data_IF_170154748523
#
_entry.id   IF_170154748523
#
_cell.length_a   1.000
_cell.length_b   1.000
_cell.length_c   1.000
_cell.angle_alpha   90.00
_cell.angle_beta   90.00
_cell.angle_gamma   90.00
#
_symmetry.space_group_name_H-M   'P 1'
#
loop_
_entity.id
_entity.type
_entity.pdbx_description
1 polymer ?
#
# COMPACT_ATOMS: atom_id res chain seq x y z
N UNK A 1 -7.30 12.95 -14.14
CA UNK A 1 -7.44 14.30 -13.31
C UNK A 1 -8.68 15.23 -13.75
N UNK A 2 -8.25 16.03 -15.39
CA UNK A 2 -9.28 15.96 -16.10
C UNK A 2 -11.02 15.37 -15.71
N UNK A 3 -10.88 14.35 -15.79
CA UNK A 3 -12.34 13.44 -16.08
C UNK A 3 -13.17 13.72 -14.72
N UNK A 4 -12.65 13.20 -13.75
CA UNK A 4 -12.80 12.51 -12.21
C UNK A 4 -12.64 13.68 -10.79
N UNK A 5 -11.59 14.94 -11.53
CA UNK A 5 -11.12 15.95 -10.76
C UNK A 5 -11.24 17.59 -11.09
N UNK A 6 -11.74 17.62 -12.39
CA UNK A 6 -11.78 19.07 -12.60
C UNK A 6 -10.40 19.80 -12.66
N UNK A 7 -9.05 18.80 -12.97
CA UNK A 7 -7.72 19.23 -13.01
C UNK A 7 -6.76 18.67 -12.02
N UNK A 8 -7.52 18.31 -10.68
CA UNK A 8 -6.60 18.23 -9.40
C UNK A 8 -6.71 16.97 -8.71
N UNK A 9 -6.04 16.35 -8.17
CA UNK A 9 -6.46 15.05 -7.69
C UNK A 9 -7.38 14.79 -6.63
N UNK A 10 -8.02 14.34 -6.97
CA UNK A 10 -9.41 14.21 -5.75
C UNK A 10 -9.47 12.91 -5.15
N UNK A 11 -10.84 12.52 -4.43
CA UNK A 11 -10.59 11.08 -4.34
C UNK A 11 -11.35 10.59 -5.23
N UNK A 12 -12.15 10.89 -6.09
CA UNK A 12 -12.71 10.11 -7.35
C UNK A 12 -12.05 10.21 -8.16
N UNK A 13 -10.61 10.97 -8.47
CA UNK A 13 -9.16 10.94 -9.20
C UNK A 13 -8.62 9.52 -8.30
N UNK A 14 -8.46 8.87 -7.66
CA UNK A 14 -7.70 8.25 -7.10
C UNK A 14 -8.23 6.66 -6.76
N UNK A 15 -9.78 6.97 -6.81
CA UNK A 15 -10.46 5.32 -7.53
C UNK A 15 -10.43 4.91 -8.33
N UNK A 16 -10.61 5.85 -9.41
CA UNK A 16 -10.48 5.72 -10.97
C UNK A 16 -9.64 5.24 -11.48
N UNK A 17 -8.49 6.22 -10.55
CA UNK A 17 -6.96 5.84 -11.73
C UNK A 17 -6.12 4.75 -10.83
N UNK A 18 -6.78 3.92 -9.84
CA UNK A 18 -5.89 2.81 -9.21
C UNK A 18 -6.76 1.98 -10.16
N UNK A 19 -8.06 1.43 -10.32
CA UNK A 19 -8.48 0.94 -10.83
C UNK A 19 -8.30 0.81 -12.57
N UNK A 20 -8.02 1.53 -13.29
CA UNK A 20 -7.60 1.87 -14.80
C UNK A 20 -6.16 1.40 -14.75
N UNK A 21 -5.64 1.51 -12.94
CA UNK A 21 -4.07 1.34 -13.64
C UNK A 21 -4.20 -0.55 -13.75
N UNK A 22 -4.91 -1.04 -12.88
CA UNK A 22 -5.29 -2.66 -12.12
C UNK A 22 -5.33 -2.94 -13.58
N UNK A 23 -6.60 -2.61 -14.01
CA UNK A 23 -7.46 -3.13 -15.26
C UNK A 23 -5.85 -3.03 -16.64
N UNK A 24 -5.15 -2.04 -16.98
CA UNK A 24 -4.52 -1.86 -17.98
C UNK A 24 -3.14 -2.18 -17.65
N UNK A 25 -2.50 -2.61 -16.24
CA UNK A 25 -1.80 -4.03 -15.95
C UNK A 25 -2.44 -5.45 -15.83
N UNK A 26 -3.76 -6.31 -16.16
CA UNK A 26 -3.98 -7.28 -16.28
C UNK A 26 -4.24 -7.40 -18.11
N UNK A 27 -4.20 -6.32 -19.12
CA UNK A 27 -4.37 -6.28 -19.82
C UNK A 27 -2.71 -6.24 -20.97
N UNK A 28 -2.24 -5.95 -20.10
CA UNK A 28 -0.93 -5.44 -20.98
C UNK A 28 0.38 -6.14 -20.52
N UNK A 29 0.34 -6.52 -19.18
CA UNK A 29 1.63 -7.10 -18.53
C UNK A 29 1.38 -8.87 -18.06
N UNK A 30 1.71 -9.68 -18.76
CA UNK A 30 1.49 -10.77 -18.86
C UNK A 30 2.31 -11.42 -17.26
N UNK A 31 2.88 -10.94 -16.70
CA UNK A 31 3.42 -11.46 -15.14
C UNK A 31 2.97 -10.48 -13.78
N UNK A 32 2.00 -9.62 -14.22
CA UNK A 32 0.87 -8.73 -13.28
C UNK A 32 0.69 -10.06 -12.19
N UNK A 33 1.22 -9.37 -10.85
CA UNK A 33 1.14 -9.50 -9.44
C UNK A 33 0.52 -8.43 -8.39
N UNK A 34 -0.72 -8.91 -8.37
CA UNK A 34 -1.26 -7.82 -6.90
C UNK A 34 -1.61 -9.09 -5.66
N UNK A 35 -0.50 -9.77 -5.35
CA UNK A 35 -0.85 -9.96 -3.95
C UNK A 35 0.50 -9.47 -3.06
N UNK A 36 -0.09 -10.10 -1.70
CA UNK A 36 0.67 -9.75 -0.59
C UNK A 36 1.92 -8.94 -0.75
N UNK A 37 2.98 -8.16 -0.32
CA UNK A 37 2.39 -7.00 -0.08
C UNK A 37 1.40 -5.80 -0.25
N UNK A 38 1.78 -6.22 -1.78
CA UNK A 38 1.39 -5.18 -3.24
C UNK A 38 -0.26 -4.60 -2.91
N UNK A 39 -0.65 -5.78 -3.08
CA UNK A 39 -1.85 -5.62 -2.66
C UNK A 39 -2.73 -4.44 -1.71
N UNK A 40 -1.90 -4.55 -0.36
CA UNK A 40 -2.07 -3.55 0.41
C UNK A 40 -1.72 -2.25 0.27
N UNK A 41 -0.74 -2.09 -0.23
CA UNK A 41 0.78 -0.70 -0.33
C UNK A 41 -0.13 -0.40 -1.69
N UNK A 42 -0.91 -0.66 -2.73
CA UNK A 42 -1.56 0.36 -3.77
C UNK A 42 -2.55 1.27 -3.64
N UNK A 43 -3.72 0.45 -2.86
CA UNK A 43 -4.31 0.83 -1.88
C UNK A 43 -4.35 2.24 -1.06
N UNK A 44 -3.17 2.05 -0.38
CA UNK A 44 -2.67 2.73 0.57
C UNK A 44 -1.76 3.85 -0.03
N UNK A 45 -1.15 3.83 -0.94
CA UNK A 45 -0.15 4.75 -1.92
C UNK A 45 -0.95 5.70 -2.59
N UNK A 46 -2.20 5.61 -3.29
CA UNK A 46 -3.58 6.49 -3.52
C UNK A 46 -4.15 7.17 -2.98
N UNK A 47 -3.95 6.86 -1.37
CA UNK A 47 -4.07 8.02 -0.41
C UNK A 47 -3.19 9.33 -0.51
N UNK A 48 -1.92 8.67 -0.28
CA UNK A 48 -0.69 9.71 -0.13
C UNK A 48 -1.08 11.03 -0.40
N UNK A 49 -1.49 11.13 -1.89
CA UNK A 49 -1.68 12.30 -2.61
C UNK A 49 -2.26 13.44 -1.83
N UNK A 50 -3.69 13.11 -1.23
CA UNK A 50 -4.23 14.07 -0.51
C UNK A 50 -3.77 13.68 1.04
N UNK A 51 -3.50 12.74 1.46
CA UNK A 51 -2.98 13.03 3.04
C UNK A 51 -1.80 13.67 3.08
N UNK A 52 -0.77 13.45 2.46
CA UNK A 52 0.51 14.12 2.83
C UNK A 52 0.95 15.13 1.72
N UNK A 53 0.64 15.61 0.41
CA UNK A 53 1.28 15.93 -0.63
C UNK A 53 0.76 17.56 -0.23
N UNK A 54 -0.52 17.83 -0.01
CA UNK A 54 -1.64 19.02 0.05
C UNK A 54 -0.87 19.87 0.85
N UNK A 55 -0.70 20.96 0.52
CA UNK A 55 -0.11 21.99 1.60
C UNK A 55 -1.12 22.00 3.14
N UNK A 56 -0.43 21.56 4.34
CA UNK A 56 -0.80 21.78 5.41
C UNK A 56 -2.04 23.09 5.77
N UNK A 57 -1.60 23.72 5.57
CA UNK A 57 -2.74 24.92 5.90
C UNK A 57 -3.91 24.75 4.92
N UNK A 58 -4.25 23.62 4.10
CA UNK A 58 -5.64 23.54 3.54
C UNK A 58 -6.41 22.36 4.77
N UNK A 59 -7.00 22.82 5.06
CA UNK A 59 -7.89 21.58 6.01
C UNK A 59 -9.06 21.35 5.82
N UNK A 60 -9.72 21.50 4.72
CA UNK A 60 -11.29 21.38 4.22
C UNK A 60 -10.81 20.92 3.17
N UNK A 61 -11.91 19.75 2.02
CA UNK A 61 -11.64 19.63 0.95
C UNK A 61 -10.18 19.26 0.03
N UNK A 62 -9.64 18.63 0.77
CA UNK A 62 -8.10 18.40 0.40
C UNK A 62 -7.67 18.24 -0.95
N UNK A 63 -7.33 18.71 -1.53
CA UNK A 63 -7.22 17.79 -3.28
C UNK A 63 -5.56 18.74 -3.73
N UNK A 64 -4.72 18.15 -4.30
CA UNK A 64 -3.25 18.21 -4.69
C UNK A 64 -3.75 18.65 -6.32
N UNK A 65 -3.07 20.00 -6.43
CA UNK A 65 -3.00 20.82 -7.64
C UNK A 65 -2.03 19.71 -8.74
N UNK A 66 -2.41 20.19 -10.03
CA UNK A 66 -1.69 18.97 -10.99
C UNK A 66 0.15 19.50 -11.14
N UNK A 67 -0.28 20.99 -10.55
CA UNK A 67 1.65 21.74 -10.65
C UNK A 67 2.18 21.31 -9.37
N UNK A 68 1.48 21.07 -8.24
CA UNK A 68 1.97 20.62 -7.06
C UNK A 68 2.07 19.00 -6.77
N UNK A 69 1.52 18.60 -7.64
CA UNK A 69 1.88 17.03 -7.92
C UNK A 69 2.98 16.88 -9.47
N UNK A 70 3.07 17.06 -10.43
CA UNK A 70 4.44 17.00 -11.18
C UNK A 70 5.38 18.03 -10.20
N UNK A 71 5.48 18.42 -9.48
CA UNK A 71 6.56 18.91 -8.25
C UNK A 71 7.26 17.58 -7.90
N UNK A 72 6.25 17.61 -7.07
CA UNK A 72 6.42 16.61 -5.78
C UNK A 72 6.95 14.99 -6.79
N UNK A 73 6.79 14.42 -7.88
CA UNK A 73 6.61 13.36 -8.30
C UNK A 73 7.26 13.42 -9.43
N UNK A 74 8.25 14.17 -10.31
CA UNK A 74 8.48 14.21 -11.33
C UNK A 74 9.93 14.99 -10.50
N UNK A 75 10.14 16.10 -9.43
CA UNK A 75 11.20 16.68 -9.09
C UNK A 75 11.95 16.51 -7.76
N UNK A 76 10.86 15.26 -6.58
CA UNK A 76 11.04 15.23 -5.56
C UNK A 76 11.61 16.41 -5.17
N UNK A 77 10.53 17.44 -4.74
CA UNK A 77 11.00 18.69 -4.27
C UNK A 77 9.56 19.09 -3.25
N UNK A 78 9.67 19.92 -2.57
CA UNK A 78 8.56 20.58 -1.81
C UNK A 78 8.05 21.69 -2.96
N UNK A 79 6.67 22.25 -3.10
CA UNK A 79 6.00 23.42 -3.39
C UNK A 79 6.89 24.67 -2.61
N UNK A 80 7.11 25.28 -3.37
CA UNK A 80 7.43 27.03 -2.85
C UNK A 80 6.05 26.93 -1.83
N UNK A 81 7.00 27.43 -0.75
CA UNK A 81 6.03 27.69 0.68
C UNK A 81 4.68 26.46 1.07
N UNK A 82 5.32 25.32 0.91
CA UNK A 82 4.72 24.47 1.23
C UNK A 82 4.69 23.97 2.87
N UNK A 83 3.63 23.66 3.50
CA UNK A 83 3.71 23.17 4.58
C UNK A 83 3.29 21.43 5.14
N UNK A 84 4.07 21.07 5.61
CA UNK A 84 3.28 19.53 6.51
C UNK A 84 1.89 19.96 6.67
N UNK A 85 1.45 18.67 6.60
CA UNK A 85 -0.07 18.55 7.32
C UNK A 85 0.52 18.29 9.08
N UNK A 86 -0.53 18.99 9.69
CA UNK A 86 -0.59 19.12 10.94
C UNK A 86 -1.24 18.28 11.95
N UNK A 87 -1.77 16.97 11.16
CA UNK A 87 -2.09 16.02 11.58
C UNK A 87 -1.26 14.59 11.21
N UNK A 88 -1.07 13.54 11.85
CA UNK A 88 -0.20 12.55 11.84
C UNK A 88 -1.68 12.12 10.59
N UNK A 89 -0.99 11.77 10.07
CA UNK A 89 -2.02 10.55 9.02
C UNK A 89 -1.45 9.26 8.67
N UNK A 90 -2.11 8.18 8.71
CA UNK A 90 -1.80 6.95 8.50
C UNK A 90 -2.67 6.27 6.82
N UNK A 91 -3.58 5.38 7.44
CA UNK A 91 -4.74 4.80 6.26
C UNK A 91 -5.96 5.81 5.99
N UNK A 92 -5.93 6.59 6.22
CA UNK A 92 -7.34 7.11 6.25
C UNK A 92 -7.84 6.95 4.97
N UNK A 93 -9.22 6.57 4.87
CA UNK A 93 -9.95 6.42 3.13
C UNK A 93 -9.20 5.42 2.29
N UNK A 94 -8.48 4.58 2.83
CA UNK A 94 -8.22 3.35 1.96
C UNK A 94 -9.31 2.05 1.78
N UNK A 95 -10.12 2.34 2.78
CA UNK A 95 -11.40 1.39 2.44
C UNK A 95 -12.76 2.03 1.43
N UNK A 96 -12.47 3.40 1.52
CA UNK A 96 -13.57 3.89 0.64
C UNK A 96 -12.72 4.21 -1.20
N UNK A 97 -11.48 3.63 -1.08
CA UNK A 97 -10.92 3.76 -2.62
C UNK A 97 -10.85 2.58 -2.95
N UNK A 98 -11.02 1.46 -1.51
CA UNK A 98 -11.17 -0.10 -2.41
C UNK A 98 -12.75 -0.18 -2.85
N UNK A 99 -13.92 0.12 -1.98
CA UNK A 99 -15.17 -0.10 -2.29
C UNK A 99 -15.45 0.32 -3.44
N UNK A 100 -15.01 1.27 -4.29
CA UNK A 100 -15.19 1.62 -5.17
C UNK A 100 -15.30 0.74 -6.06
N UNK A 101 -14.62 0.49 -6.43
CA UNK A 101 -13.75 -1.01 -7.55
C UNK A 101 -12.99 -1.68 -6.70
N UNK A 102 -14.19 -3.60 -6.43
CA UNK A 102 -13.67 -4.50 -5.91
C UNK A 102 -12.81 -5.38 -6.52
N UNK A 103 -11.45 -5.49 -6.52
CA UNK A 103 -10.93 -6.82 -7.20
C UNK A 103 -10.30 -7.81 -5.79
N UNK A 104 -10.21 -8.61 -5.39
CA UNK A 104 -9.32 -9.83 -4.59
C UNK A 104 -8.09 -9.94 -4.94
N UNK A 105 -7.20 -10.39 -4.15
CA UNK A 105 -5.88 -10.47 -4.41
C UNK A 105 -5.15 -11.67 -5.75
N UNK A 106 -4.31 -12.05 -6.57
CA UNK A 106 -4.23 -12.39 -7.50
C UNK A 106 -3.04 -12.15 -8.45
N UNK A 107 -3.09 -12.64 -9.28
CA UNK A 107 -1.93 -12.60 -10.62
C UNK A 107 -2.79 -13.11 -12.19
N UNK A 108 -2.36 -12.63 -13.16
CA UNK A 108 -2.07 -12.92 -14.25
C UNK A 108 -1.65 -14.62 -14.23
N UNK A 109 -1.73 -15.14 -15.06
CA UNK A 109 -1.25 -16.76 -15.12
C UNK A 109 -1.15 -16.69 -16.80
N UNK A 110 0.38 -17.23 -17.22
CA UNK A 110 0.38 -17.48 -18.19
C UNK A 110 -0.33 -17.22 -19.45
N UNK A 111 -0.29 -15.44 -18.95
CA UNK A 111 -0.66 -14.60 -19.94
C UNK A 111 -1.27 -13.00 -19.81
N UNK A 112 -1.46 -12.52 -21.22
CA UNK A 112 -2.25 -11.18 -20.45
C UNK A 112 -3.66 -11.46 -20.24
N UNK A 113 -4.76 -10.87 -19.54
CA UNK A 113 -5.99 -11.08 -19.35
C UNK A 113 -6.26 -12.41 -18.76
N UNK A 114 -5.54 -12.81 -18.04
CA UNK A 114 -5.66 -14.07 -17.26
C UNK A 114 -5.98 -13.65 -16.01
N UNK A 115 -5.82 -13.37 -15.31
CA UNK A 115 -6.24 -12.71 -13.58
C UNK A 115 -7.03 -13.71 -13.04
N UNK A 116 -6.09 -14.30 -12.62
CA UNK A 116 -6.82 -15.95 -11.23
C UNK A 116 -6.62 -15.01 -9.69
N UNK A 117 -7.66 -15.08 -9.05
CA UNK A 117 -8.02 -15.00 -7.49
C UNK A 117 -6.93 -15.54 -6.89
N UNK A 118 -6.00 -15.45 -6.18
CA UNK A 118 -5.76 -16.32 -5.11
C UNK A 118 -6.45 -16.33 -3.84
N UNK A 119 -7.13 -17.14 -3.39
CA UNK A 119 -7.94 -17.28 -2.01
C UNK A 119 -7.25 -17.33 -0.96
N UNK A 120 -6.00 -17.58 -0.82
CA UNK A 120 -5.01 -17.68 0.10
C UNK A 120 -4.73 -16.47 0.58
N UNK A 121 -4.71 -15.56 0.02
CA UNK A 121 -4.35 -14.42 0.26
C UNK A 121 -5.07 -13.38 1.13
N UNK A 122 -4.65 -12.70 2.10
CA UNK A 122 -6.09 -11.72 3.17
C UNK A 122 -6.39 -10.57 1.94
N UNK A 123 -7.64 -10.49 2.34
CA UNK A 123 -8.02 -8.72 2.37
C UNK A 123 -7.88 -7.48 2.47
N UNK A 124 -8.27 -6.38 2.44
CA UNK A 124 -8.22 -5.04 3.25
C UNK A 124 -8.25 -5.11 4.29
N UNK A 125 -9.44 -6.04 4.36
CA UNK A 125 -10.33 -5.65 5.66
C UNK A 125 -10.15 -6.87 7.00
N UNK A 126 -9.01 -7.98 6.15
CA UNK A 126 -7.93 -8.27 7.52
C UNK A 126 -6.85 -8.47 7.05
N UNK A 127 -6.44 -6.88 7.79
CA UNK A 127 -5.47 -6.28 8.23
C UNK A 127 -4.06 -7.35 8.90
N UNK A 128 -4.62 -7.92 10.36
CA UNK A 128 -3.88 -8.41 10.93
C UNK A 128 -3.39 -10.03 10.22
N UNK A 129 -4.23 -10.55 9.24
CA UNK A 129 -3.67 -11.41 8.35
C UNK A 129 -2.89 -11.14 7.09
N UNK A 130 -2.89 -9.67 6.84
CA UNK A 130 -1.44 -8.90 5.78
C UNK A 130 -0.73 -8.75 6.68
N UNK A 131 -0.60 -8.89 7.64
CA UNK A 131 0.84 -8.64 8.39
C UNK A 131 1.33 -10.32 9.02
N UNK A 132 0.29 -11.23 9.12
CA UNK A 132 0.74 -12.44 9.31
C UNK A 132 1.39 -13.51 8.41
N UNK A 133 0.82 -12.90 7.24
CA UNK A 133 0.95 -13.10 6.08
C UNK A 133 2.58 -12.73 5.54
N UNK A 134 2.61 -11.10 5.47
CA UNK A 134 3.80 -11.01 5.26
C UNK A 134 5.50 -11.45 6.07
N UNK A 135 5.07 -11.40 7.49
CA UNK A 135 6.00 -12.05 8.44
C UNK A 135 6.22 -13.65 8.01
N UNK A 136 5.12 -14.60 7.95
CA UNK A 136 5.06 -15.92 7.72
C UNK A 136 5.55 -16.12 6.18
N UNK A 137 4.77 -15.65 5.18
CA UNK A 137 5.03 -16.05 3.80
C UNK A 137 6.01 -15.48 3.03
N UNK A 138 6.12 -13.77 2.76
CA UNK A 138 7.08 -12.73 2.64
C UNK A 138 8.21 -12.87 3.24
N UNK A 139 8.09 -12.55 3.93
CA UNK A 139 9.97 -12.36 4.55
C UNK A 139 10.62 -13.88 4.46
N UNK A 140 10.03 -14.87 4.94
CA UNK A 140 10.49 -16.42 5.06
C UNK A 140 11.25 -16.64 3.46
N UNK A 141 10.17 -16.46 2.78
CA UNK A 141 10.81 -16.65 0.99
C UNK A 141 11.88 -15.57 0.61
N UNK A 142 12.21 -14.65 0.96
CA UNK A 142 13.37 -14.31 0.89
C UNK A 142 14.80 -14.47 1.59
N UNK A 143 14.32 -15.27 3.03
CA UNK A 143 15.17 -15.52 3.69
C UNK A 143 14.63 -17.34 4.43
N UNK A 144 14.74 -18.08 3.55
CA UNK A 144 14.49 -19.08 4.12
C UNK A 144 15.41 -20.25 4.90
N UNK A 145 16.54 -19.54 4.65
CA UNK A 145 17.44 -20.22 6.07
C UNK A 145 18.56 -19.90 6.49
N UNK A 146 18.27 -18.24 7.27
CA UNK A 146 19.55 -17.60 8.05
C UNK A 146 19.62 -18.16 9.09
N UNK A 147 21.28 -17.61 9.32
CA UNK A 147 22.03 -17.95 10.08
C UNK A 147 22.98 -16.67 10.41
N UNK A 148 23.45 -16.79 11.59
CA UNK A 148 24.26 -15.84 12.23
C UNK A 148 23.78 -14.53 12.44
N UNK A 149 24.54 -13.71 12.26
CA UNK A 149 23.79 -12.33 11.93
C UNK A 149 22.82 -11.90 11.21
N UNK A 150 22.30 -12.55 10.53
CA UNK A 150 21.06 -12.22 9.24
C UNK A 150 20.14 -12.56 10.20
N UNK A 151 20.28 -14.02 11.05
CA UNK A 151 19.00 -14.44 11.88
C UNK A 151 18.41 -13.73 13.17
N UNK A 152 19.45 -13.10 13.56
CA UNK A 152 19.56 -12.15 14.80
C UNK A 152 18.52 -10.84 14.14
N UNK A 153 19.01 -10.23 12.68
CA UNK A 153 18.62 -9.10 12.47
C UNK A 153 17.51 -9.14 11.89
N UNK A 154 17.09 -10.37 11.58
CA UNK A 154 15.37 -10.95 10.96
C UNK A 154 14.30 -10.77 12.35
N UNK A 155 14.91 -11.78 13.58
CA UNK A 155 14.47 -11.67 14.62
C UNK A 155 14.09 -10.59 15.21
N UNK A 156 15.19 -8.90 15.20
CA UNK A 156 14.59 -7.87 16.22
C UNK A 156 14.10 -7.24 15.05
N UNK A 157 14.81 -6.91 13.95
CA UNK A 157 13.31 -6.34 12.85
C UNK A 157 11.61 -6.78 12.80
N UNK A 158 11.75 -8.55 13.04
CA UNK A 158 10.24 -8.68 12.76
C UNK A 158 9.62 -8.09 14.23
N UNK A 159 10.43 -7.89 15.06
CA UNK A 159 10.07 -7.59 16.37
C UNK A 159 9.49 -6.17 15.84
N UNK A 160 10.44 -5.03 15.61
CA UNK A 160 10.00 -3.90 15.45
C UNK A 160 8.67 -3.78 14.43
N UNK A 161 8.83 -4.73 13.04
CA UNK A 161 7.69 -4.82 12.58
C UNK A 161 6.07 -5.21 13.62
N UNK A 162 6.33 -5.98 14.41
CA UNK A 162 5.11 -6.23 15.32
C UNK A 162 4.38 -4.86 16.14
N UNK A 163 5.60 -4.43 16.84
CA UNK A 163 5.70 -2.86 17.46
C UNK A 163 5.11 -2.06 16.40
N UNK A 164 4.53 -2.11 15.32
CA UNK A 164 4.29 -1.02 14.62
C UNK A 164 2.60 -1.28 14.62
N UNK A 165 2.47 -2.86 14.63
CA UNK A 165 0.84 -3.40 14.45
C UNK A 165 0.34 -3.77 15.59
N UNK A 166 0.62 -4.18 16.74
CA UNK A 166 0.66 -4.82 18.19
C UNK A 166 -0.78 -4.29 18.59
N UNK A 167 -1.47 -2.80 18.68
CA UNK A 167 -2.49 -1.95 18.73
C UNK A 167 -3.52 -2.44 17.91
N UNK A 168 -3.29 -2.94 16.38
CA UNK A 168 -4.59 -3.48 15.86
C UNK A 168 -4.26 -4.82 15.72
N UNK A 169 -3.14 -5.39 16.11
CA UNK A 169 -3.38 -6.64 15.74
C UNK A 169 -2.74 -7.75 17.39
N UNK A 170 -3.26 -7.46 18.57
CA UNK A 170 -3.02 -7.58 19.95
C UNK A 170 -2.57 -9.16 20.05
N UNK A 171 -1.72 -9.60 20.32
CA UNK A 171 -1.12 -11.16 20.64
C UNK A 171 -0.87 -11.97 19.10
N UNK A 172 -0.92 -11.36 18.31
CA UNK A 172 -1.16 -12.35 16.80
C UNK A 172 0.86 -12.16 16.60
N UNK A 173 2.21 -11.65 17.40
CA UNK A 173 3.37 -11.54 17.01
C UNK A 173 3.42 -13.18 16.55
N UNK A 174 4.19 -13.08 14.82
CA UNK A 174 5.07 -14.19 14.39
C UNK A 174 6.09 -14.44 15.21
N UNK A 175 6.99 -15.77 14.85
CA UNK A 175 8.18 -16.18 14.95
C UNK A 175 8.34 -17.09 13.87
N UNK A 176 8.58 -16.38 12.69
CA UNK A 176 9.41 -17.54 11.16
C UNK A 176 10.69 -18.49 11.48
N UNK A 177 11.24 -17.66 12.55
CA UNK A 177 12.51 -17.93 12.76
C UNK A 177 12.71 -18.52 14.61
N UNK A 178 11.52 -18.78 15.07
CA UNK A 178 11.90 -18.99 16.37
C UNK A 178 11.85 -17.17 16.81
N UNK A 179 11.94 -17.50 18.53
CA UNK A 179 11.73 -16.75 19.44
C UNK A 179 13.47 -16.21 19.75
N UNK A 180 13.64 -15.07 19.82
CA UNK A 180 14.83 -14.38 20.05
C UNK A 180 15.24 -15.15 21.33
N UNK A 181 16.81 -15.87 21.32
CA UNK A 181 17.44 -16.37 22.97
C UNK A 181 17.40 -15.57 23.50
#
# INVERSE_FOLDING_TARGET
MDQYGGGRYTWDVAKEFKWHRIQNSIATNPEFNLMQPRYFTVYLETTFPINFLVDGRITENRTLGKDDALTWFKTNRFPNDWYRTGIPSTFANITDVADAHVIKPGRNVNGVNTYEIDPTQPDLYNFCGIYVDFANRVVPSMYPKPTGAILEALQINLQYLYDSVVDSCPGQQQFPYGKPQ
#
